data_IF_122749968633
#
_entry.id   IF_122749968633
#
_cell.length_a   1.000
_cell.length_b   1.000
_cell.length_c   1.000
_cell.angle_alpha   90.00
_cell.angle_beta   90.00
_cell.angle_gamma   90.00
#
_symmetry.space_group_name_H-M   'P 1'
#
loop_
_entity.id
_entity.type
_entity.pdbx_description
1 polymer ?
#
# COMPACT_ATOMS: atom_id res chain seq x y z
N UNK A 1 65.34 42.68 -34.56
CA UNK A 1 64.76 44.22 -33.87
C UNK A 1 64.73 44.01 -32.44
N UNK A 2 65.92 44.91 -31.62
CA UNK A 2 65.30 44.87 -30.28
C UNK A 2 64.55 46.07 -29.73
N UNK A 3 63.80 45.41 -28.79
CA UNK A 3 62.63 46.50 -27.93
C UNK A 3 63.22 48.18 -27.86
N UNK A 4 64.35 47.79 -27.46
CA UNK A 4 65.35 49.14 -27.56
C UNK A 4 65.43 50.22 -28.46
N UNK A 5 65.82 49.31 -29.57
CA UNK A 5 65.55 50.17 -31.05
C UNK A 5 64.11 50.82 -31.73
N UNK A 6 62.78 50.97 -30.61
CA UNK A 6 62.10 51.58 -31.06
C UNK A 6 61.50 52.81 -31.03
N UNK A 7 60.80 53.34 -31.79
CA UNK A 7 60.31 54.76 -31.69
C UNK A 7 58.98 54.86 -30.59
N UNK A 8 58.97 56.11 -30.26
CA UNK A 8 57.71 56.58 -29.21
C UNK A 8 56.40 55.72 -30.02
N UNK A 9 56.30 55.88 -31.01
CA UNK A 9 54.90 55.81 -31.76
C UNK A 9 54.82 54.50 -31.78
N UNK A 10 56.01 53.57 -32.24
CA UNK A 10 55.88 52.38 -32.21
C UNK A 10 55.61 51.17 -30.86
N UNK A 11 56.19 52.10 -30.13
CA UNK A 11 56.23 51.66 -28.51
C UNK A 11 54.68 51.45 -28.11
N UNK A 12 54.25 52.49 -28.11
CA UNK A 12 52.54 53.16 -28.40
C UNK A 12 51.61 52.14 -29.19
N UNK A 13 51.79 52.20 -30.45
CA UNK A 13 51.16 50.99 -31.25
C UNK A 13 51.14 49.69 -31.18
N UNK A 14 52.34 49.40 -30.37
CA UNK A 14 52.35 47.24 -30.20
C UNK A 14 51.65 47.07 -28.64
N UNK A 15 51.81 48.59 -27.87
CA UNK A 15 51.10 48.67 -26.11
C UNK A 15 49.49 48.37 -26.33
N UNK A 16 49.12 49.29 -27.67
CA UNK A 16 47.57 48.98 -28.21
C UNK A 16 47.09 47.88 -28.93
N UNK A 17 48.64 47.15 -29.02
CA UNK A 17 47.95 45.73 -30.13
C UNK A 17 47.75 44.84 -29.35
N UNK A 18 48.60 45.08 -28.58
CA UNK A 18 48.90 43.97 -27.09
C UNK A 18 47.41 44.19 -26.65
N UNK A 19 46.95 45.13 -25.99
CA UNK A 19 46.23 45.45 -25.44
C UNK A 19 44.54 44.74 -25.75
N UNK A 20 44.73 45.18 -27.40
CA UNK A 20 43.57 44.15 -28.11
C UNK A 20 43.58 43.26 -28.29
N UNK A 21 44.43 42.10 -28.62
CA UNK A 21 44.69 41.12 -28.32
C UNK A 21 44.32 39.93 -27.25
N UNK A 22 44.90 40.65 -25.62
CA UNK A 22 44.65 40.09 -25.04
C UNK A 22 43.22 40.28 -24.79
N UNK A 23 42.01 41.31 -24.68
CA UNK A 23 41.17 41.72 -24.66
C UNK A 23 40.33 40.40 -25.42
N UNK A 24 39.99 40.40 -26.94
CA UNK A 24 39.82 38.95 -27.65
C UNK A 24 40.11 37.51 -26.72
N UNK A 25 40.88 37.48 -26.44
CA UNK A 25 41.72 36.07 -25.85
C UNK A 25 40.75 35.82 -24.53
N UNK A 26 41.06 37.18 -23.65
CA UNK A 26 40.21 36.99 -22.19
C UNK A 26 38.87 37.08 -22.32
N UNK A 27 37.75 37.08 -23.56
CA UNK A 27 36.48 37.19 -24.31
C UNK A 27 36.58 35.95 -24.25
N UNK A 28 37.15 35.39 -25.22
CA UNK A 28 37.21 33.67 -25.98
C UNK A 28 37.46 32.79 -24.69
N UNK A 29 38.12 32.96 -23.96
CA UNK A 29 38.18 32.01 -22.91
C UNK A 29 37.20 32.16 -21.38
N UNK A 30 36.93 33.21 -21.15
CA UNK A 30 35.90 33.67 -20.36
C UNK A 30 34.63 32.52 -21.02
N UNK A 31 33.50 32.73 -22.36
CA UNK A 31 32.49 32.17 -23.05
C UNK A 31 33.04 30.10 -23.15
N UNK A 32 34.59 30.09 -23.29
CA UNK A 32 34.85 28.74 -23.25
C UNK A 32 34.46 27.97 -22.28
N UNK A 33 34.66 28.59 -21.29
CA UNK A 33 34.82 28.02 -20.05
C UNK A 33 33.33 27.99 -19.56
N UNK A 34 32.64 28.74 -19.69
CA UNK A 34 30.66 29.34 -19.39
C UNK A 34 30.39 28.21 -20.33
N UNK A 35 30.17 27.85 -21.24
CA UNK A 35 30.07 26.68 -22.46
C UNK A 35 30.32 25.35 -21.85
N UNK A 36 31.87 25.33 -21.25
CA UNK A 36 32.44 23.56 -20.91
C UNK A 36 31.63 23.55 -19.26
N UNK A 37 30.72 24.46 -18.76
CA UNK A 37 29.97 24.52 -17.40
C UNK A 37 29.10 22.80 -17.70
N UNK A 38 29.10 21.92 -16.94
CA UNK A 38 28.18 20.90 -17.28
C UNK A 38 27.10 21.03 -16.74
N UNK A 39 26.29 21.10 -17.88
CA UNK A 39 24.53 21.38 -17.86
C UNK A 39 24.52 20.68 -16.38
N UNK A 40 23.81 21.99 -15.76
CA UNK A 40 23.97 21.54 -13.98
C UNK A 40 22.26 20.95 -13.63
N UNK A 41 22.38 19.93 -13.29
CA UNK A 41 21.31 18.58 -13.50
C UNK A 41 20.47 19.14 -12.30
N UNK A 42 19.57 20.25 -12.54
CA UNK A 42 18.26 20.15 -11.75
C UNK A 42 17.87 19.06 -12.29
N UNK A 43 17.88 17.75 -11.76
CA UNK A 43 17.07 16.76 -11.80
C UNK A 43 16.52 16.97 -10.25
N UNK A 44 14.48 17.47 -10.41
CA UNK A 44 14.12 17.42 -9.31
C UNK A 44 14.24 15.92 -9.03
N UNK A 45 14.73 15.18 -7.92
CA UNK A 45 14.57 13.94 -7.66
C UNK A 45 13.14 13.55 -7.02
N UNK A 46 12.66 12.83 -8.08
CA UNK A 46 11.21 12.36 -8.34
C UNK A 46 12.16 11.24 -7.95
N UNK A 47 12.39 10.64 -7.00
CA UNK A 47 12.39 9.22 -6.74
C UNK A 47 11.56 7.97 -6.82
N UNK A 48 11.70 7.53 -8.59
CA UNK A 48 10.97 6.78 -9.57
C UNK A 48 11.89 4.96 -9.19
N UNK A 49 11.09 4.22 -8.53
CA UNK A 49 11.80 2.86 -8.40
C UNK A 49 11.34 2.06 -9.67
N UNK A 50 12.37 1.74 -10.51
CA UNK A 50 12.13 1.51 -11.39
C UNK A 50 12.21 -0.12 -10.77
N UNK A 51 11.49 -1.34 -10.96
CA UNK A 51 11.26 -2.92 -11.33
C UNK A 51 11.30 -3.45 -12.52
N UNK A 52 12.42 -3.00 -13.29
CA UNK A 52 12.08 -3.71 -14.64
C UNK A 52 11.95 -4.95 -15.10
N UNK A 53 10.68 -5.54 -15.39
CA UNK A 53 10.34 -6.63 -15.69
C UNK A 53 9.98 -6.70 -17.67
N UNK A 54 11.32 -7.20 -17.85
CA UNK A 54 11.60 -7.38 -19.21
C UNK A 54 10.38 -8.37 -19.43
N UNK A 55 10.12 -8.41 -20.59
CA UNK A 55 8.95 -9.52 -21.00
C UNK A 55 9.44 -9.42 -22.57
N UNK A 56 10.82 -9.91 -23.02
CA UNK A 56 10.64 -9.50 -24.54
C UNK A 56 9.89 -10.16 -25.94
N UNK A 57 8.77 -9.22 -26.06
CA UNK A 57 8.12 -9.65 -27.24
C UNK A 57 8.83 -9.17 -28.58
N UNK A 58 9.43 -9.60 -29.48
CA UNK A 58 10.43 -9.13 -30.81
C UNK A 58 9.52 -8.70 -31.70
N UNK A 59 8.92 -7.43 -32.24
CA UNK A 59 7.97 -7.27 -33.42
C UNK A 59 8.86 -6.16 -34.18
N UNK A 60 9.68 -6.22 -34.90
CA UNK A 60 10.13 -4.90 -35.63
C UNK A 60 8.90 -3.78 -36.33
N UNK A 61 9.84 -2.53 -35.40
CA UNK A 61 8.80 -1.47 -36.39
C UNK A 61 8.84 -0.68 -34.81
N UNK A 62 9.63 0.74 -34.72
CA UNK A 62 9.49 1.54 -33.87
C UNK A 62 9.04 1.15 -32.49
N UNK A 63 9.66 1.01 -31.83
CA UNK A 63 9.75 0.69 -29.90
C UNK A 63 9.80 1.64 -29.20
N UNK A 64 8.43 2.22 -29.58
CA UNK A 64 7.92 3.18 -28.34
C UNK A 64 7.90 2.29 -26.89
N UNK A 65 9.14 2.40 -26.60
CA UNK A 65 8.75 2.06 -25.14
C UNK A 65 7.48 2.66 -24.38
N UNK A 66 6.77 2.24 -24.46
CA UNK A 66 5.51 2.88 -23.39
C UNK A 66 6.11 2.51 -21.81
N UNK A 67 6.47 3.97 -21.35
CA UNK A 67 6.58 3.93 -19.73
C UNK A 67 5.11 4.37 -19.52
N UNK A 68 4.45 3.19 -18.88
CA UNK A 68 3.33 3.13 -17.59
C UNK A 68 4.42 4.09 -16.88
N UNK A 69 3.65 5.33 -16.97
CA UNK A 69 4.24 6.06 -15.35
C UNK A 69 2.71 5.66 -13.98
N UNK A 70 3.19 4.47 -13.64
CA UNK A 70 2.33 4.06 -12.60
C UNK A 70 2.63 5.00 -11.23
N UNK A 71 1.98 6.42 -10.96
CA UNK A 71 1.70 6.82 -9.61
C UNK A 71 1.04 6.16 -8.37
N UNK A 72 1.20 6.99 -7.33
CA UNK A 72 1.27 6.38 -6.12
C UNK A 72 -0.61 6.21 -6.05
N UNK A 73 -0.87 7.25 -6.28
CA UNK A 73 -2.25 7.46 -6.28
C UNK A 73 -3.53 6.44 -7.49
N UNK A 74 -2.86 5.82 -8.54
CA UNK A 74 -3.32 4.69 -9.39
C UNK A 74 -2.76 3.30 -8.31
N UNK A 75 -1.70 3.06 -7.72
CA UNK A 75 -1.91 1.93 -7.00
C UNK A 75 -2.68 1.59 -5.77
N UNK A 76 -2.73 2.33 -5.05
CA UNK A 76 -4.53 3.00 -3.77
C UNK A 76 -5.42 2.46 -4.52
N UNK A 77 -5.30 2.91 -5.90
CA UNK A 77 -6.57 2.61 -6.65
C UNK A 77 -6.97 0.48 -6.85
N UNK A 78 -5.66 0.59 -7.39
CA UNK A 78 -5.58 -0.62 -7.69
C UNK A 78 -5.64 -1.48 -6.79
N UNK A 79 -4.77 -1.12 -5.72
CA UNK A 79 -5.17 -2.34 -4.24
C UNK A 79 -6.48 -2.44 -3.47
N UNK A 80 -7.62 -1.80 -3.74
CA UNK A 80 -8.56 -0.94 -3.20
C UNK A 80 -9.68 -2.12 -4.15
N UNK A 81 -9.22 -2.09 -5.92
CA UNK A 81 -10.03 -2.47 -6.70
C UNK A 81 -9.69 -3.78 -6.39
N UNK A 82 -8.78 -4.49 -6.88
CA UNK A 82 -8.49 -6.11 -6.09
C UNK A 82 -9.22 -6.74 -5.19
N UNK A 83 -9.37 -6.21 -3.77
CA UNK A 83 -9.77 -6.53 -2.57
C UNK A 83 -11.10 -6.10 -2.47
N UNK A 84 -11.97 -5.53 -3.36
CA UNK A 84 -13.38 -4.96 -2.68
C UNK A 84 -14.19 -6.05 -2.46
N UNK A 85 -13.97 -7.01 -3.12
CA UNK A 85 -14.72 -8.33 -3.16
C UNK A 85 -14.61 -9.32 -2.30
N UNK A 86 -13.71 -9.23 -1.14
CA UNK A 86 -13.11 -9.27 -0.11
C UNK A 86 -13.32 -9.04 1.29
N UNK A 87 -13.86 -7.94 1.07
CA UNK A 87 -13.86 -7.23 2.84
C UNK A 87 -15.52 -7.18 2.35
N UNK A 88 -15.73 -7.43 3.83
CA UNK A 88 -17.51 -7.29 4.67
C UNK A 88 -17.23 -6.12 5.53
N UNK A 89 -18.81 -5.62 5.33
CA UNK A 89 -19.20 -5.08 7.14
C UNK A 89 -19.83 -6.01 7.21
N UNK A 90 -18.96 -6.11 8.86
CA UNK A 90 -19.83 -6.55 10.11
C UNK A 90 -20.92 -5.87 10.88
N UNK A 91 -22.17 -6.72 11.05
CA UNK A 91 -22.83 -6.03 12.31
C UNK A 91 -23.20 -6.93 13.13
N UNK A 92 -23.67 -6.51 14.40
CA UNK A 92 -24.64 -7.53 14.99
C UNK A 92 -25.94 -7.21 15.41
N UNK A 93 -26.62 -8.01 16.15
CA UNK A 93 -28.07 -7.62 16.64
C UNK A 93 -27.95 -7.71 18.04
N UNK A 94 -28.41 -6.57 18.89
CA UNK A 94 -28.66 -6.04 19.70
C UNK A 94 -30.20 -5.55 20.56
N UNK A 95 -30.07 -5.37 21.18
CA UNK A 95 -31.72 -4.95 22.00
C UNK A 95 -31.41 -3.17 22.74
N UNK A 96 -32.62 -2.73 21.67
CA UNK A 96 -32.77 -1.21 22.11
C UNK A 96 -33.19 -1.33 23.33
N UNK A 97 -33.48 0.07 24.04
CA UNK A 97 -33.62 0.59 24.95
C UNK A 97 -35.68 0.27 25.16
N UNK A 98 -36.36 0.08 24.09
CA UNK A 98 -37.38 -1.09 23.93
C UNK A 98 -37.47 -1.98 24.04
N UNK A 99 -36.15 -2.60 24.44
CA UNK A 99 -36.45 -4.59 24.18
C UNK A 99 -36.56 -4.92 22.83
N UNK A 100 -36.41 -3.95 21.87
CA UNK A 100 -36.47 -4.68 20.21
C UNK A 100 -35.00 -4.80 19.46
N UNK A 101 -35.10 -5.90 18.90
CA UNK A 101 -33.78 -6.29 18.13
C UNK A 101 -33.59 -5.58 16.92
N UNK A 102 -32.55 -4.79 17.18
CA UNK A 102 -31.82 -3.67 16.03
C UNK A 102 -30.43 -4.35 15.85
N UNK A 103 -30.19 -3.96 14.64
CA UNK A 103 -28.43 -4.39 14.00
C UNK A 103 -27.84 -3.37 13.93
N UNK A 104 -26.96 -3.44 14.38
CA UNK A 104 -25.72 -2.21 14.53
C UNK A 104 -24.38 -2.72 14.26
N UNK A 105 -23.56 -1.57 13.62
CA UNK A 105 -22.05 -1.79 13.22
C UNK A 105 -21.36 -2.33 14.21
N UNK A 106 -20.62 -3.79 13.67
CA UNK A 106 -20.12 -4.40 14.39
C UNK A 106 -18.25 -4.55 13.66
N UNK A 107 -18.02 -3.68 12.90
CA UNK A 107 -16.78 -3.34 12.15
C UNK A 107 -16.41 -3.52 10.63
N UNK A 108 -15.80 -4.11 10.63
CA UNK A 108 -15.26 -5.11 9.11
C UNK A 108 -14.24 -6.19 9.40
N UNK A 109 -14.77 -7.05 8.43
CA UNK A 109 -13.76 -8.42 8.01
C UNK A 109 -13.44 -8.70 6.39
N UNK A 110 -12.41 -9.68 6.50
CA UNK A 110 -12.06 -9.97 5.37
C UNK A 110 -12.11 -11.58 5.39
N UNK A 111 -12.10 -11.98 3.48
CA UNK A 111 -12.01 -13.64 3.88
C UNK A 111 -10.71 -14.02 3.71
N UNK A 112 -10.59 -15.07 4.50
CA UNK A 112 -9.03 -15.72 4.84
C UNK A 112 -9.05 -17.05 4.04
N UNK A 113 -10.06 -17.64 3.37
CA UNK A 113 -9.98 -19.29 3.19
C UNK A 113 -10.95 -19.07 1.89
N UNK A 114 -11.16 -19.72 1.36
CA UNK A 114 -12.24 -19.97 -0.08
C UNK A 114 -13.29 -21.07 0.66
N UNK A 115 -12.84 -21.48 1.99
CA UNK A 115 -14.01 -22.41 3.04
C UNK A 115 -14.86 -21.73 3.41
N UNK A 116 -15.03 -20.20 2.98
CA UNK A 116 -15.70 -19.05 3.25
C UNK A 116 -15.30 -18.52 4.82
N UNK A 117 -13.90 -18.67 5.11
CA UNK A 117 -13.55 -18.07 6.75
C UNK A 117 -13.72 -16.74 6.48
N UNK A 118 -13.67 -16.25 7.18
CA UNK A 118 -13.38 -14.77 7.50
C UNK A 118 -13.13 -14.50 8.88
N UNK A 119 -11.82 -13.11 8.83
CA UNK A 119 -11.59 -12.85 10.05
C UNK A 119 -11.73 -11.24 10.49
N UNK A 120 -12.36 -11.26 11.62
CA UNK A 120 -13.06 -9.94 12.52
C UNK A 120 -12.18 -9.45 13.46
N UNK A 121 -12.51 -8.28 13.92
CA UNK A 121 -12.01 -8.22 15.34
C UNK A 121 -12.68 -8.91 16.56
N UNK A 122 -11.99 -9.17 17.40
CA UNK A 122 -12.41 -10.23 18.36
C UNK A 122 -13.03 -9.27 19.52
N UNK A 123 -13.07 -8.05 19.65
CA UNK A 123 -13.01 -7.32 20.88
C UNK A 123 -14.69 -6.84 20.21
N UNK A 124 -15.38 -6.95 19.21
CA UNK A 124 -16.22 -6.45 18.25
C UNK A 124 -17.42 -7.64 18.03
N UNK A 125 -16.28 -8.32 17.87
CA UNK A 125 -17.16 -10.25 17.51
C UNK A 125 -16.59 -11.20 18.44
N UNK A 126 -17.72 -11.47 19.32
CA UNK A 126 -16.84 -13.03 20.59
C UNK A 126 -18.30 -13.89 20.41
N UNK A 127 -17.79 -15.22 21.12
CA UNK A 127 -18.82 -16.36 20.94
C UNK A 127 -20.05 -16.00 20.96
N UNK A 128 -20.45 -14.84 21.66
CA UNK A 128 -22.09 -14.91 21.87
C UNK A 128 -22.40 -13.49 20.73
N UNK A 129 -23.64 -14.02 19.85
CA UNK A 129 -24.36 -12.96 19.31
C UNK A 129 -24.96 -13.89 17.82
N UNK A 130 -25.51 -13.04 17.19
CA UNK A 130 -25.89 -13.34 16.10
C UNK A 130 -25.00 -12.24 15.27
N UNK A 131 -24.41 -12.43 14.45
CA UNK A 131 -23.45 -11.54 13.40
C UNK A 131 -23.62 -11.78 11.75
N UNK A 132 -23.80 -10.88 10.94
CA UNK A 132 -24.37 -10.93 9.97
C UNK A 132 -22.65 -10.24 9.09
N UNK A 133 -22.25 -10.74 7.87
CA UNK A 133 -21.88 -10.01 6.98
C UNK A 133 -22.62 -9.11 5.89
N UNK A 134 -21.79 -8.08 5.42
CA UNK A 134 -22.66 -7.73 3.92
C UNK A 134 -21.66 -7.57 3.37
N UNK A 135 -21.55 -7.83 1.74
CA UNK A 135 -20.45 -7.20 0.75
C UNK A 135 -21.50 -7.03 -0.45
N UNK A 136 -21.08 -6.31 -1.30
CA UNK A 136 -21.93 -6.43 -3.02
C UNK A 136 -22.38 -7.08 -3.50
N UNK A 137 -22.34 -8.79 -2.75
CA UNK A 137 -23.04 -9.88 -3.24
C UNK A 137 -24.08 -10.30 -2.44
N UNK A 138 -23.93 -9.28 -0.86
CA UNK A 138 -25.32 -9.79 -0.43
C UNK A 138 -25.50 -9.69 0.99
N UNK A 139 -26.27 -9.93 2.12
CA UNK A 139 -25.79 -10.40 3.45
C UNK A 139 -26.22 -11.93 3.71
N UNK A 140 -25.46 -12.13 4.88
CA UNK A 140 -24.97 -13.37 5.10
C UNK A 140 -25.14 -13.61 6.83
N UNK A 141 -25.67 -14.51 6.97
CA UNK A 141 -25.70 -15.07 8.36
C UNK A 141 -24.25 -15.76 9.35
N UNK A 142 -23.81 -15.38 10.09
CA UNK A 142 -22.23 -16.09 10.13
C UNK A 142 -22.54 -17.18 11.66
N UNK A 143 -21.23 -18.00 10.78
CA UNK A 143 -21.56 -18.53 12.16
C UNK A 143 -19.91 -18.58 12.87
N UNK A 144 -19.88 -18.10 14.32
CA UNK A 144 -18.67 -18.10 15.13
C UNK A 144 -17.81 -19.19 15.03
N UNK A 145 -16.58 -19.25 14.98
CA UNK A 145 -15.68 -20.31 15.03
C UNK A 145 -14.72 -20.55 16.08
N UNK A 146 -13.99 -19.48 16.23
CA UNK A 146 -13.04 -19.11 17.13
C UNK A 146 -12.36 -17.49 17.66
N UNK A 147 -12.47 -17.20 18.78
CA UNK A 147 -11.18 -16.21 19.24
C UNK A 147 -9.57 -16.43 19.47
N UNK A 148 -8.59 -15.64 18.86
CA UNK A 148 -7.61 -15.54 18.57
C UNK A 148 -7.42 -14.95 19.88
N UNK A 149 -5.84 -15.36 20.77
CA UNK A 149 -5.62 -14.62 21.63
C UNK A 149 -4.80 -13.15 20.83
N UNK A 150 -4.18 -13.44 19.74
CA UNK A 150 -3.72 -11.96 18.96
C UNK A 150 -4.89 -10.84 18.80
N UNK A 151 -6.18 -11.12 19.48
CA UNK A 151 -6.88 -10.34 19.43
C UNK A 151 -8.48 -9.81 18.28
N UNK A 152 -7.86 -11.09 16.85
CA UNK A 152 -9.39 -11.54 15.70
C UNK A 152 -9.89 -12.84 16.41
N UNK A 153 -11.06 -12.95 15.43
CA UNK A 153 -12.06 -14.00 15.23
C UNK A 153 -11.89 -13.99 14.02
N UNK A 154 -12.45 -15.64 14.18
CA UNK A 154 -13.11 -16.23 13.22
C UNK A 154 -14.07 -17.01 13.17
N UNK A 155 -14.80 -16.61 11.53
CA UNK A 155 -16.30 -16.75 11.55
C UNK A 155 -16.68 -17.29 10.04
N UNK A 156 -17.30 -18.26 9.93
CA UNK A 156 -17.82 -19.27 8.70
C UNK A 156 -18.80 -18.19 8.46
N UNK A 157 -19.07 -18.21 6.48
CA UNK A 157 -20.12 -17.21 5.99
C UNK A 157 -21.04 -18.75 6.45
N UNK A 158 -22.14 -17.93 6.41
CA UNK A 158 -23.42 -19.22 6.83
C UNK A 158 -24.81 -19.28 5.20
N UNK A 159 -25.62 -19.33 5.45
CA UNK A 159 -26.57 -19.28 4.28
C UNK A 159 -26.84 -17.62 4.12
N UNK A 160 -27.09 -17.31 2.71
CA UNK A 160 -27.78 -16.33 2.47
C UNK A 160 -29.28 -15.91 3.19
N UNK A 161 -29.41 -14.50 3.41
CA UNK A 161 -30.38 -13.87 3.82
C UNK A 161 -31.96 -14.41 3.21
N UNK A 162 -31.28 -13.76 1.72
CA UNK A 162 -32.30 -13.80 0.84
C UNK A 162 -31.37 -14.90 -0.31
N UNK A 163 -32.72 -15.99 -0.43
CA UNK A 163 -32.20 -17.10 -1.20
C UNK A 163 -31.87 -16.52 -2.44
N UNK A 164 -31.76 -15.39 -2.97
CA UNK A 164 -31.43 -14.57 -4.73
C UNK A 164 -30.15 -14.50 -4.86
N UNK A 165 -29.79 -14.47 -3.65
CA UNK A 165 -28.33 -13.64 -3.26
C UNK A 165 -27.07 -15.08 -3.29
N UNK A 166 -26.26 -15.14 -4.30
CA UNK A 166 -25.17 -16.32 -4.21
C UNK A 166 -23.92 -15.21 -3.18
N UNK A 167 -23.01 -16.09 -2.87
CA UNK A 167 -21.94 -15.78 -2.23
C UNK A 167 -21.17 -15.43 -3.14
N UNK A 168 -20.27 -14.65 -3.30
CA UNK A 168 -19.30 -13.93 -4.26
C UNK A 168 -18.50 -13.58 -3.25
N UNK A 169 -17.16 -13.89 -3.16
CA UNK A 169 -16.13 -13.60 -2.53
C UNK A 169 -14.89 -13.42 -3.10
N UNK A 170 -13.73 -13.00 -2.82
CA UNK A 170 -12.04 -12.96 -3.39
C UNK A 170 -11.24 -13.46 -2.08
N UNK A 171 -10.06 -14.13 -1.93
CA UNK A 171 -9.48 -14.04 -1.22
C UNK A 171 -8.47 -13.28 -1.42
N UNK A 172 -7.80 -12.59 -0.77
CA UNK A 172 -6.60 -11.75 -0.87
C UNK A 172 -5.28 -12.28 -1.32
N UNK A 173 -4.57 -11.80 -2.19
CA UNK A 173 -3.25 -12.37 -1.99
C UNK A 173 -2.34 -11.82 -0.61
N UNK A 174 -1.79 -12.82 -0.26
CA UNK A 174 -1.04 -12.34 1.35
C UNK A 174 0.26 -12.12 1.06
N UNK A 175 0.65 -11.04 2.04
CA UNK A 175 2.12 -10.20 1.72
C UNK A 175 2.49 -10.99 2.93
N UNK A 176 3.70 -10.30 2.38
CA UNK A 176 4.84 -11.00 3.56
C UNK A 176 6.08 -9.92 4.05
N UNK A 177 5.21 -9.77 5.68
CA UNK A 177 5.71 -8.71 5.82
C UNK A 177 7.30 -8.58 6.76
N UNK A 178 8.18 -9.42 6.31
CA UNK A 178 9.59 -9.80 6.46
C UNK A 178 10.27 -9.12 5.29
N UNK A 179 9.34 -9.09 4.29
CA UNK A 179 10.03 -8.58 3.16
C UNK A 179 9.91 -6.96 2.75
N UNK A 180 8.71 -6.26 3.83
CA UNK A 180 8.33 -5.06 3.66
C UNK A 180 9.95 -4.48 4.21
N UNK A 181 9.74 -2.95 3.81
CA UNK A 181 10.75 -1.93 4.11
C UNK A 181 9.99 -0.85 5.10
N UNK A 182 10.88 -0.44 5.87
CA UNK A 182 10.65 1.09 6.80
C UNK A 182 10.11 1.92 5.88
N UNK A 183 9.43 2.73 6.31
CA UNK A 183 8.80 3.68 4.71
C UNK A 183 8.25 3.45 4.15
N UNK A 184 7.45 1.92 3.73
CA UNK A 184 6.82 2.06 2.86
C UNK A 184 5.02 2.08 3.14
N UNK A 185 4.33 2.81 2.20
CA UNK A 185 3.10 3.31 2.73
C UNK A 185 1.96 1.82 2.91
N UNK A 186 1.68 1.67 3.80
CA UNK A 186 0.33 0.30 3.95
C UNK A 186 -1.42 1.10 4.09
N UNK A 187 -2.02 0.48 3.75
CA UNK A 187 -3.12 1.06 3.32
C UNK A 187 -4.07 0.20 4.31
N UNK A 188 -5.65 0.86 5.23
CA UNK A 188 -6.49 0.25 5.87
C UNK A 188 -7.60 0.15 5.59
N UNK A 189 -8.53 -1.26 5.10
CA UNK A 189 -9.43 -0.91 4.31
C UNK A 189 -10.79 -1.25 5.54
N UNK A 190 -11.55 -0.43 5.88
CA UNK A 190 -12.12 0.12 6.80
C UNK A 190 -13.77 0.40 6.49
N UNK A 191 -14.42 1.13 7.26
CA UNK A 191 -15.46 2.11 7.04
C UNK A 191 -14.99 3.26 6.32
N UNK A 192 -14.00 3.56 5.86
CA UNK A 192 -13.31 4.68 5.75
C UNK A 192 -11.74 3.58 5.19
N UNK A 193 -10.88 4.75 3.97
CA UNK A 193 -9.73 4.32 3.80
C UNK A 193 -8.75 5.09 4.67
N UNK A 194 -7.79 4.41 5.33
CA UNK A 194 -6.72 4.90 6.02
C UNK A 194 -5.54 4.78 5.23
N UNK A 195 -4.47 5.63 5.63
CA UNK A 195 -3.20 4.96 5.37
C UNK A 195 -2.35 4.85 6.35
N UNK A 196 -0.90 4.22 6.62
CA UNK A 196 -0.27 4.66 7.24
C UNK A 196 1.16 3.81 6.82
N UNK A 197 2.17 4.73 7.19
CA UNK A 197 3.81 4.07 7.35
C UNK A 197 3.60 2.91 7.97
N UNK A 198 5.10 1.77 7.20
CA UNK A 198 5.17 0.79 7.60
C UNK A 198 6.21 1.19 8.99
N UNK A 199 6.68 1.23 9.89
CA UNK A 199 7.69 1.23 10.85
C UNK A 199 8.49 -0.15 11.24
N UNK A 200 8.45 -0.87 10.63
CA UNK A 200 9.11 -2.65 11.16
C UNK A 200 8.40 -3.71 11.83
N UNK A 201 8.61 -3.20 13.19
CA UNK A 201 7.69 -4.62 13.77
C UNK A 201 6.52 -3.91 14.08
N UNK A 202 5.74 -2.53 14.19
CA UNK A 202 4.62 -2.17 14.81
C UNK A 202 3.89 -1.46 13.50
N UNK A 203 2.99 -1.16 13.24
CA UNK A 203 2.05 -0.43 12.05
C UNK A 203 1.66 0.59 13.24
N UNK A 204 1.41 2.09 13.53
CA UNK A 204 0.90 3.05 14.13
C UNK A 204 -0.45 2.98 13.14
N UNK A 205 -1.44 2.23 13.56
CA UNK A 205 -2.79 2.28 12.42
C UNK A 205 -3.83 2.99 14.08
N UNK A 206 -4.28 4.06 13.27
CA UNK A 206 -5.94 4.64 14.04
C UNK A 206 -6.77 3.81 13.94
N UNK A 207 -7.24 2.77 14.51
CA UNK A 207 -7.78 1.81 14.35
C UNK A 207 -9.53 2.53 15.62
N UNK A 208 -10.47 3.25 14.61
CA UNK A 208 -11.55 3.45 15.17
C UNK A 208 -12.62 1.92 14.79
N UNK A 209 -13.86 2.28 16.09
CA UNK A 209 -14.81 0.96 16.29
C UNK A 209 -15.22 0.85 14.84
N UNK A 210 -15.35 2.01 13.63
CA UNK A 210 -15.99 1.41 12.40
C UNK A 210 -14.83 0.76 11.46
N UNK A 211 -13.51 1.43 11.67
CA UNK A 211 -12.20 0.66 10.84
C UNK A 211 -11.98 -0.47 11.15
N UNK A 212 -12.10 -1.01 12.73
CA UNK A 212 -11.92 -2.08 13.29
C UNK A 212 -12.13 -3.34 12.73
N UNK A 213 -10.99 -4.47 12.60
CA UNK A 213 -11.10 -5.45 11.69
C UNK A 213 -11.16 -5.26 10.22
N UNK A 214 -10.81 -4.30 9.98
CA UNK A 214 -10.12 -3.86 8.40
C UNK A 214 -8.79 -4.41 8.08
N UNK A 215 -9.29 -4.38 6.44
CA UNK A 215 -7.84 -5.46 5.85
C UNK A 215 -6.72 -4.12 5.79
N UNK A 216 -5.65 -4.68 6.03
CA UNK A 216 -4.78 -4.10 6.03
C UNK A 216 -3.49 -4.44 4.53
N UNK A 217 -3.74 -3.76 3.92
CA UNK A 217 -2.91 -3.72 2.68
C UNK A 217 -1.43 -3.16 2.56
N UNK A 218 -0.68 -3.83 1.72
CA UNK A 218 0.46 -2.92 0.93
C UNK A 218 0.36 -2.07 -0.37
N UNK A 219 0.83 -1.55 -1.05
CA UNK A 219 0.13 -0.89 -2.29
C UNK A 219 -0.01 -1.91 -3.38
N UNK A 220 0.60 -3.09 -3.39
CA UNK A 220 0.59 -3.99 -4.61
C UNK A 220 -0.83 -4.70 -4.00
N UNK A 221 -1.58 -3.97 -2.94
CA UNK A 221 -2.64 -4.89 -3.13
C UNK A 221 -2.82 -6.57 -2.49
N UNK A 222 -1.43 -6.22 -1.41
CA UNK A 222 -1.70 -8.02 -0.82
C UNK A 222 -1.83 -7.53 0.72
N UNK A 223 -2.70 -8.86 1.39
CA UNK A 223 -2.85 -8.53 2.45
C UNK A 223 -1.86 -8.33 3.64
N UNK A 224 -1.37 -7.54 4.03
CA UNK A 224 -0.34 -7.61 5.44
C UNK A 224 -0.94 -8.22 6.99
N UNK A 225 -2.10 -7.71 7.02
CA UNK A 225 -2.76 -8.34 8.56
C UNK A 225 -4.37 -7.40 8.46
N UNK A 226 -4.97 -8.05 9.80
CA UNK A 226 -5.88 -7.13 10.32
C UNK A 226 -5.57 -6.13 11.39
N UNK A 227 -6.34 -4.70 11.15
CA UNK A 227 -6.63 -3.40 12.12
C UNK A 227 -7.39 -4.19 13.29
N UNK A 228 -6.60 -3.55 14.62
CA UNK A 228 -7.45 -4.34 15.69
C UNK A 228 -7.96 -3.12 16.50
N UNK A 229 -9.26 -3.27 17.32
CA UNK A 229 -9.62 -1.93 18.17
C UNK A 229 -9.06 -2.21 19.92
N UNK A 230 -8.59 -3.24 19.89
CA UNK A 230 -7.68 -3.92 21.48
C UNK A 230 -7.03 -2.39 21.77
N UNK A 231 -7.09 -2.52 23.32
CA UNK A 231 -5.98 -2.06 23.92
C UNK A 231 -4.63 -1.86 23.98
N UNK A 232 -4.27 -3.09 23.79
CA UNK A 232 -3.09 -3.83 23.65
C UNK A 232 -2.42 -3.90 22.70
N UNK A 233 -3.44 -4.49 21.21
CA UNK A 233 -2.77 -4.69 20.15
C UNK A 233 -3.64 -4.00 19.02
N UNK A 234 -3.37 -3.33 18.40
CA UNK A 234 -4.11 -2.36 17.31
C UNK A 234 -4.15 -3.11 15.94
N UNK A 235 -2.93 -3.84 15.55
CA UNK A 235 -2.44 -4.41 14.03
C UNK A 235 -2.26 -6.29 14.46
N UNK A 236 -2.74 -6.98 13.77
CA UNK A 236 -2.16 -8.65 14.03
C UNK A 236 -1.70 -9.13 12.76
N UNK A 237 -0.73 -9.11 12.09
CA UNK A 237 -0.12 -9.93 10.74
C UNK A 237 -0.74 -11.20 10.23
N UNK A 238 -1.02 -11.18 9.01
CA UNK A 238 -1.59 -11.89 8.29
C UNK A 238 -0.83 -13.39 8.32
N UNK A 239 0.92 -13.58 8.46
CA UNK A 239 1.07 -14.66 9.17
C UNK A 239 0.84 -15.23 10.47
N UNK A 240 0.75 -14.58 10.95
CA UNK A 240 -0.30 -15.09 13.10
C UNK A 240 -1.66 -16.01 12.74
N UNK A 241 -2.28 -14.42 11.46
CA UNK A 241 -3.70 -14.93 11.25
C UNK A 241 -3.52 -16.84 10.42
N UNK A 242 -2.39 -17.04 9.42
CA UNK A 242 -2.66 -17.78 8.76
C UNK A 242 -2.11 -18.96 10.12
N UNK A 243 -1.40 -19.08 10.76
CA UNK A 243 -1.11 -19.96 11.37
C UNK A 243 -1.69 -20.39 12.70
N UNK A 244 -2.78 -19.01 13.11
CA UNK A 244 -3.83 -19.64 13.57
C UNK A 244 -4.97 -20.31 12.90
N UNK A 245 -5.17 -20.12 11.66
CA UNK A 245 -6.50 -20.62 11.03
C UNK A 245 -5.83 -22.39 10.67
N UNK A 246 -4.58 -22.78 10.14
CA UNK A 246 -4.17 -24.00 10.45
C UNK A 246 -4.53 -24.93 11.20
N UNK A 247 -4.10 -24.26 12.31
CA UNK A 247 -4.76 -24.75 14.05
C UNK A 247 -5.95 -24.84 14.20
N UNK A 248 -6.92 -23.84 13.58
CA UNK A 248 -8.42 -24.50 13.44
C UNK A 248 -9.10 -25.17 12.71
N UNK A 249 -8.35 -25.21 11.18
CA UNK A 249 -8.64 -26.24 10.08
C UNK A 249 -8.54 -27.64 10.82
N UNK A 250 -7.47 -27.78 11.07
CA UNK A 250 -6.65 -29.19 12.06
C UNK A 250 -7.81 -29.54 12.82
N UNK A 251 -8.58 -28.64 13.88
CA UNK A 251 -9.59 -29.03 14.83
C UNK A 251 -10.53 -29.71 13.72
N UNK A 252 -11.18 -28.26 12.54
CA UNK A 252 -12.59 -28.87 12.36
C UNK A 252 -12.42 -30.11 11.34
N UNK A 253 -11.04 -30.57 10.90
CA UNK A 253 -10.95 -31.98 10.30
C UNK A 253 -11.18 -33.18 11.09
N UNK A 254 -10.44 -33.18 12.37
CA UNK A 254 -10.38 -33.77 13.57
C UNK A 254 -11.86 -34.28 14.05
N UNK A 255 -12.84 -34.76 13.82
CA UNK A 255 -13.68 -34.77 14.74
C UNK A 255 -13.40 -35.41 16.13
N UNK A 256 -13.68 -34.54 17.25
CA UNK A 256 -12.63 -35.21 18.47
C UNK A 256 -13.64 -36.51 18.84
N UNK A 257 -13.16 -37.90 18.64
CA UNK A 257 -13.21 -38.66 18.94
C UNK A 257 -13.30 -38.82 20.69
N UNK A 258 -14.35 -38.27 21.11
CA UNK A 258 -15.33 -38.63 22.96
C UNK A 258 -16.26 -40.07 22.31
#
# INVERSE_FOLDING_TARGET
MDIKDLNKSQLILIAVLLSFVTSIATGITTVTLMQQAPASFTVPVNRIIKQTVEKIQQVEGKTTVQTVVIKEEDLVVDAIAKNKLAVFTVSKEILDIEGKTIEVSAGRGFAISADAIVVVDGNLVGDSGVYYLKNDSGKFKMDFISTDKAGFSFLKIGAPLDEKNKIIFTVPTFGDLEKMKIGQKVLVLGSNISSSIFEGINIDINVTKSNAGGLVLNLDGEAIGIALSGEMTDFASIGVIKDALEVVMKKIKTPQTL
#
